data_IF_215037537772
#
_entry.id   IF_215037537772
#
_cell.length_a   1.000
_cell.length_b   1.000
_cell.length_c   1.000
_cell.angle_alpha   90.00
_cell.angle_beta   90.00
_cell.angle_gamma   90.00
#
_symmetry.space_group_name_H-M   'P 1'
#
loop_
_entity.id
_entity.type
_entity.pdbx_description
1 polymer ?
#
# COMPACT_ATOMS: atom_id res chain seq x y z
N UNK A 1 17.42 -84.03 -20.49
CA UNK A 1 18.18 -82.91 -19.45
C UNK A 1 17.73 -81.68 -20.20
N UNK A 2 16.45 -81.05 -20.40
CA UNK A 2 15.83 -79.99 -21.06
C UNK A 2 16.72 -78.79 -19.91
N UNK A 3 17.13 -77.84 -20.72
CA UNK A 3 17.24 -76.49 -19.91
C UNK A 3 15.87 -75.13 -20.31
N UNK A 4 15.45 -75.15 -19.39
CA UNK A 4 14.50 -74.10 -19.69
C UNK A 4 14.99 -72.62 -19.45
N UNK A 5 15.05 -71.77 -20.30
CA UNK A 5 15.42 -70.43 -20.35
C UNK A 5 14.62 -69.49 -19.91
N UNK A 6 14.66 -69.01 -18.88
CA UNK A 6 13.31 -67.64 -18.48
C UNK A 6 13.93 -66.86 -18.51
N UNK A 7 12.86 -65.41 -19.93
CA UNK A 7 13.28 -65.18 -20.05
C UNK A 7 12.57 -63.66 -19.26
N UNK A 8 13.26 -62.81 -18.70
CA UNK A 8 13.00 -61.84 -17.78
C UNK A 8 12.65 -60.09 -18.62
N UNK A 9 11.23 -60.08 -18.61
CA UNK A 9 11.17 -58.96 -19.44
C UNK A 9 11.18 -57.51 -18.61
N UNK A 10 11.96 -56.79 -18.55
CA UNK A 10 12.16 -55.53 -17.80
C UNK A 10 11.13 -54.60 -18.54
N UNK A 11 9.80 -54.32 -18.18
CA UNK A 11 9.25 -52.82 -18.44
C UNK A 11 9.80 -51.92 -17.64
N UNK A 12 9.96 -50.54 -18.59
CA UNK A 12 10.37 -49.49 -18.36
C UNK A 12 8.97 -48.49 -18.73
N UNK A 13 8.88 -48.16 -16.92
CA UNK A 13 8.19 -47.16 -17.29
C UNK A 13 8.38 -45.39 -17.77
N UNK A 14 7.96 -44.92 -18.91
CA UNK A 14 8.15 -43.83 -19.15
C UNK A 14 7.51 -42.66 -18.51
N UNK A 15 7.79 -42.07 -17.32
CA UNK A 15 7.55 -41.21 -16.63
C UNK A 15 6.83 -40.12 -18.10
N UNK A 16 5.88 -39.68 -18.18
CA UNK A 16 5.84 -39.08 -19.14
C UNK A 16 5.73 -37.29 -18.32
N UNK A 17 7.20 -36.68 -18.55
CA UNK A 17 6.60 -35.10 -17.28
C UNK A 17 5.43 -34.10 -18.46
N UNK A 18 4.25 -33.90 -17.93
CA UNK A 18 3.35 -33.06 -18.56
C UNK A 18 4.01 -31.77 -18.21
N UNK A 19 4.58 -31.42 -19.23
CA UNK A 19 4.89 -29.56 -19.55
C UNK A 19 3.77 -28.98 -18.70
N UNK A 20 3.63 -27.88 -17.77
CA UNK A 20 2.36 -27.57 -17.65
C UNK A 20 2.09 -26.36 -19.24
N UNK A 21 1.24 -26.62 -19.64
CA UNK A 21 1.16 -25.24 -20.58
C UNK A 21 0.32 -24.59 -20.08
N UNK A 22 1.23 -23.30 -20.44
CA UNK A 22 0.60 -21.91 -20.18
C UNK A 22 -1.20 -21.71 -20.22
N UNK A 23 -1.60 -21.65 -19.16
CA UNK A 23 -3.34 -22.07 -18.79
C UNK A 23 -3.48 -20.40 -19.46
N UNK A 24 -2.77 -19.48 -20.38
CA UNK A 24 -3.62 -18.14 -20.51
C UNK A 24 -2.51 -17.10 -20.40
N UNK A 25 -2.82 -16.26 -20.04
CA UNK A 25 -2.24 -14.49 -19.72
C UNK A 25 -3.45 -13.84 -18.76
N UNK A 26 -2.58 -13.13 -18.20
CA UNK A 26 -3.31 -11.73 -17.41
C UNK A 26 -2.52 -11.01 -17.42
N UNK A 27 -3.72 -9.70 -17.74
CA UNK A 27 -3.62 -8.44 -18.26
C UNK A 27 -3.38 -7.31 -17.11
N UNK A 28 -2.29 -6.78 -16.58
CA UNK A 28 -2.40 -5.72 -15.46
C UNK A 28 -2.18 -4.75 -15.49
N UNK A 29 -2.79 -4.06 -14.99
CA UNK A 29 -2.20 -2.51 -15.09
C UNK A 29 -2.49 -2.39 -13.64
N UNK A 30 -1.29 -1.67 -13.26
CA UNK A 30 -0.34 -1.80 -12.34
C UNK A 30 0.02 0.05 -11.86
N UNK A 31 -0.37 0.67 -10.65
CA UNK A 31 0.29 1.99 -9.98
C UNK A 31 1.18 1.19 -8.98
N UNK A 32 1.23 -0.03 -8.95
CA UNK A 32 2.50 -0.46 -8.04
C UNK A 32 3.73 -0.29 -8.83
N UNK A 33 5.19 0.12 -8.62
CA UNK A 33 6.46 0.33 -9.07
C UNK A 33 7.40 -0.19 -8.25
N UNK A 34 7.14 -1.15 -7.33
CA UNK A 34 8.19 -1.65 -6.45
C UNK A 34 9.15 -2.67 -7.21
N UNK A 35 10.72 -2.84 -7.30
CA UNK A 35 11.58 -4.18 -8.02
C UNK A 35 11.33 -5.05 -7.05
N UNK A 36 11.02 -5.18 -5.66
CA UNK A 36 10.33 -6.25 -5.29
C UNK A 36 9.05 -7.05 -5.72
N UNK A 37 8.10 -6.39 -6.47
CA UNK A 37 7.04 -6.89 -6.88
C UNK A 37 7.44 -8.24 -8.17
N UNK A 38 8.44 -7.55 -8.91
CA UNK A 38 9.05 -8.62 -9.84
C UNK A 38 9.15 -9.55 -9.21
N UNK A 39 8.87 -10.83 -7.65
CA UNK A 39 8.95 -11.87 -7.26
C UNK A 39 7.34 -12.31 -7.62
N UNK A 40 6.93 -11.37 -7.37
CA UNK A 40 5.23 -11.70 -7.14
C UNK A 40 4.53 -12.13 -8.29
N UNK A 41 5.35 -11.63 -9.39
CA UNK A 41 4.88 -12.07 -10.79
C UNK A 41 5.26 -13.44 -11.24
N UNK A 42 6.64 -13.18 -11.04
CA UNK A 42 7.65 -14.11 -11.58
C UNK A 42 7.52 -15.94 -11.10
N UNK A 43 7.21 -15.86 -9.76
CA UNK A 43 6.56 -16.85 -8.68
C UNK A 43 5.09 -17.48 -9.21
N UNK A 44 4.67 -16.26 -9.23
CA UNK A 44 2.75 -16.47 -9.96
C UNK A 44 2.63 -17.38 -11.34
N UNK A 45 3.83 -17.17 -12.21
CA UNK A 45 4.16 -17.06 -13.62
C UNK A 45 4.47 -18.72 -13.55
N UNK A 46 5.56 -19.12 -12.33
CA UNK A 46 6.17 -20.61 -12.22
C UNK A 46 4.90 -21.32 -11.86
N UNK A 47 4.69 -21.01 -10.76
CA UNK A 47 3.68 -21.60 -10.30
C UNK A 47 2.07 -22.16 -10.99
N UNK A 48 2.08 -21.52 -12.22
CA UNK A 48 0.67 -21.10 -12.50
C UNK A 48 0.73 -21.78 -14.18
N UNK A 49 1.59 -21.36 -15.03
CA UNK A 49 2.23 -21.50 -16.28
C UNK A 49 1.60 -19.73 -16.59
N UNK A 50 0.56 -19.18 -16.18
CA UNK A 50 -0.37 -17.96 -16.63
C UNK A 50 1.47 -16.87 -17.08
N UNK A 51 0.85 -16.20 -18.04
CA UNK A 51 1.91 -15.14 -18.61
C UNK A 51 1.11 -13.54 -18.10
N UNK A 52 2.38 -13.12 -16.91
CA UNK A 52 1.60 -11.67 -16.49
C UNK A 52 2.33 -10.66 -18.17
N UNK A 53 1.13 -9.78 -18.54
CA UNK A 53 1.26 -8.83 -19.46
C UNK A 53 0.97 -7.14 -18.57
N UNK A 54 2.10 -6.57 -18.23
CA UNK A 54 2.01 -5.65 -17.38
C UNK A 54 1.95 -4.10 -17.87
N UNK A 55 0.83 -3.06 -17.56
CA UNK A 55 0.94 -2.39 -18.24
C UNK A 55 0.84 -1.03 -16.84
N UNK A 56 2.19 -0.07 -16.64
CA UNK A 56 2.17 0.46 -15.63
C UNK A 56 2.16 2.21 -15.82
N UNK A 57 1.64 2.75 -14.51
CA UNK A 57 1.40 4.00 -14.84
C UNK A 57 0.78 4.35 -13.49
N UNK A 58 0.28 5.97 -13.59
CA UNK A 58 -0.17 6.54 -12.12
C UNK A 58 -1.97 5.92 -12.04
N UNK A 59 -2.42 5.98 -11.15
CA UNK A 59 -3.88 5.42 -10.79
C UNK A 59 -4.70 5.51 -11.51
N UNK A 60 -4.63 7.23 -11.25
CA UNK A 60 -5.90 7.79 -11.56
C UNK A 60 -5.87 8.04 -13.31
N UNK A 61 -4.19 8.39 -13.92
CA UNK A 61 -4.28 7.53 -15.49
C UNK A 61 -4.92 6.32 -15.72
N UNK A 62 -4.58 5.26 -15.14
CA UNK A 62 -4.74 3.97 -15.71
C UNK A 62 -6.66 3.66 -15.17
N UNK A 63 -7.34 3.99 -14.13
CA UNK A 63 -8.54 4.42 -13.97
C UNK A 63 -9.31 5.19 -15.13
N UNK A 64 -9.06 6.36 -15.75
CA UNK A 64 -9.57 7.08 -17.03
C UNK A 64 -9.35 6.15 -18.23
N UNK A 65 -7.71 5.25 -18.21
CA UNK A 65 -7.26 4.68 -19.57
C UNK A 65 -8.84 3.23 -19.78
N UNK A 66 -8.85 2.71 -18.26
CA UNK A 66 -10.54 1.80 -18.31
C UNK A 66 -11.44 2.23 -18.63
N UNK A 67 -11.74 3.64 -18.28
CA UNK A 67 -12.97 3.59 -18.44
C UNK A 67 -13.24 3.97 -19.98
N UNK A 68 -12.00 4.89 -20.78
CA UNK A 68 -11.95 5.45 -21.82
C UNK A 68 -12.28 3.83 -23.40
N UNK A 69 -11.50 2.80 -22.79
CA UNK A 69 -11.45 1.67 -23.31
C UNK A 69 -12.81 0.72 -23.29
N UNK A 70 -13.46 1.16 -22.20
CA UNK A 70 -14.95 0.87 -21.68
C UNK A 70 -14.96 -1.13 -22.37
N UNK A 71 -15.89 -1.55 -22.68
CA UNK A 71 -15.92 -2.68 -22.84
C UNK A 71 -14.73 -3.60 -24.27
N UNK A 72 -13.85 -2.78 -24.31
CA UNK A 72 -13.02 -2.95 -25.07
C UNK A 72 -11.77 -2.68 -24.20
N UNK A 73 -11.61 -3.15 -22.85
CA UNK A 73 -10.30 -2.86 -22.17
C UNK A 73 -9.55 -4.27 -22.20
N UNK A 74 -8.59 -4.04 -22.53
CA UNK A 74 -7.75 -5.28 -21.96
C UNK A 74 -7.25 -5.85 -21.04
N UNK A 75 -8.19 -5.07 -19.97
CA UNK A 75 -6.85 -5.22 -18.44
C UNK A 75 -8.01 -6.33 -17.69
N UNK A 76 -7.57 -7.07 -17.13
CA UNK A 76 -7.80 -8.13 -16.02
C UNK A 76 -8.56 -6.99 -14.68
N UNK A 77 -7.03 -7.05 -14.03
CA UNK A 77 -6.76 -6.61 -12.96
C UNK A 77 -6.26 -4.71 -12.90
N UNK A 78 -6.84 -4.35 -12.30
CA UNK A 78 -5.90 -2.76 -11.58
C UNK A 78 -5.85 -2.99 -10.35
N UNK A 79 -4.17 -2.95 -10.05
CA UNK A 79 -3.46 -2.91 -8.35
C UNK A 79 -3.15 -1.50 -8.11
N UNK A 80 -3.32 -0.95 -7.18
CA UNK A 80 -3.12 0.28 -6.92
C UNK A 80 -2.49 0.50 -5.35
N UNK A 81 -2.18 1.85 -4.84
CA UNK A 81 -1.07 1.93 -3.97
C UNK A 81 -2.47 2.47 -2.62
N UNK A 82 -3.54 2.73 -3.05
CA UNK A 82 -4.05 3.79 -1.72
C UNK A 82 -5.73 3.27 -1.85
N UNK A 83 -6.58 3.24 -0.73
CA UNK A 83 -7.59 3.36 -0.45
C UNK A 83 -8.67 4.28 -1.57
N UNK A 84 -8.68 5.49 -1.67
CA UNK A 84 -9.37 5.88 -2.38
C UNK A 84 -9.10 6.15 -3.90
N UNK A 85 -7.94 5.50 -4.20
CA UNK A 85 -7.99 4.93 -5.82
C UNK A 85 -8.61 3.27 -6.00
N UNK A 86 -9.15 2.95 -4.70
CA UNK A 86 -9.75 1.39 -5.33
C UNK A 86 -11.33 1.82 -4.99
N UNK A 87 -11.78 3.02 -4.26
CA UNK A 87 -12.77 3.49 -4.03
C UNK A 87 -13.51 4.30 -5.18
N UNK A 88 -12.47 5.22 -5.37
CA UNK A 88 -12.59 5.56 -7.17
C UNK A 88 -12.88 4.63 -8.49
N UNK A 89 -11.91 3.86 -8.31
CA UNK A 89 -12.19 2.86 -9.64
C UNK A 89 -13.43 2.38 -9.29
N UNK A 90 -13.80 1.94 -7.98
CA UNK A 90 -15.39 1.17 -7.58
C UNK A 90 -16.37 2.53 -8.47
N UNK A 91 -16.42 3.60 -7.93
CA UNK A 91 -17.00 4.71 -8.43
C UNK A 91 -17.19 5.27 -10.15
N UNK A 92 -16.53 5.07 -10.70
CA UNK A 92 -15.89 4.65 -12.12
C UNK A 92 -16.31 3.40 -12.70
N UNK A 93 -16.70 2.55 -12.00
CA UNK A 93 -17.63 1.45 -12.56
C UNK A 93 -16.57 0.76 -13.57
N UNK A 94 -15.21 0.57 -13.24
CA UNK A 94 -14.13 0.08 -14.07
C UNK A 94 -13.64 -1.55 -13.21
N UNK A 95 -14.08 -1.46 -12.24
CA UNK A 95 -14.16 -3.06 -11.65
C UNK A 95 -15.44 -4.03 -11.15
N UNK A 96 -14.97 -5.01 -10.93
CA UNK A 96 -16.40 -5.88 -11.17
C UNK A 96 -16.50 -6.64 -9.64
N UNK A 97 -17.74 -7.11 -9.03
CA UNK A 97 -18.11 -8.22 -8.00
C UNK A 97 -17.12 -9.21 -7.99
N UNK A 98 -16.50 -9.88 -7.42
CA UNK A 98 -15.90 -11.24 -7.60
C UNK A 98 -16.44 -11.98 -6.09
N UNK A 99 -16.64 -13.52 -6.20
CA UNK A 99 -17.16 -14.54 -5.51
C UNK A 99 -16.04 -14.85 -5.31
N UNK A 100 -15.30 -15.20 -4.11
CA UNK A 100 -13.95 -16.12 -3.89
C UNK A 100 -14.04 -16.18 -1.64
N UNK A 101 -13.98 -17.59 -1.93
CA UNK A 101 -13.78 -17.96 -0.54
C UNK A 101 -12.95 -17.61 0.26
N UNK A 102 -11.61 -18.07 -0.34
CA UNK A 102 -10.02 -17.74 -0.08
C UNK A 102 -10.14 -16.16 0.17
N UNK A 103 -10.28 -15.23 -0.84
CA UNK A 103 -10.40 -13.92 -0.21
C UNK A 103 -10.98 -13.81 0.72
N UNK A 104 -12.28 -14.13 0.91
CA UNK A 104 -13.31 -13.82 2.08
C UNK A 104 -12.77 -13.95 3.84
N UNK A 105 -12.35 -15.81 3.57
CA UNK A 105 -11.48 -16.32 4.30
C UNK A 105 -10.25 -15.99 5.05
N UNK A 106 -9.31 -15.29 4.55
CA UNK A 106 -7.82 -14.49 4.64
C UNK A 106 -7.82 -13.36 4.86
N UNK A 107 -8.73 -12.79 3.97
CA UNK A 107 -8.54 -11.26 4.54
C UNK A 107 -9.56 -10.45 5.00
N UNK A 108 -9.39 -9.96 6.59
CA UNK A 108 -10.15 -9.17 7.46
C UNK A 108 -11.07 -8.08 6.34
N UNK A 109 -12.27 -8.09 7.31
CA UNK A 109 -13.50 -7.38 6.58
C UNK A 109 -13.01 -5.97 6.04
N UNK A 110 -12.47 -5.04 7.63
CA UNK A 110 -12.01 -4.25 7.03
C UNK A 110 -11.36 -3.76 5.60
N UNK A 111 -10.63 -4.81 4.90
CA UNK A 111 -9.28 -4.38 3.96
C UNK A 111 -10.36 -5.07 2.55
N UNK A 112 -11.43 -5.88 2.53
CA UNK A 112 -12.43 -6.17 1.66
C UNK A 112 -13.73 -4.58 1.08
N UNK A 113 -13.71 -4.34 0.19
CA UNK A 113 -14.75 -3.73 -0.48
C UNK A 113 -16.33 -4.28 0.10
N UNK A 114 -17.31 -3.82 0.66
CA UNK A 114 -18.36 -4.17 0.84
C UNK A 114 -19.29 -4.94 -0.37
N UNK A 115 -18.84 -4.74 -1.28
CA UNK A 115 -19.76 -5.65 -2.85
C UNK A 115 -18.24 -6.08 -3.61
N UNK A 116 -17.22 -6.72 -2.46
CA UNK A 116 -16.26 -7.47 -3.34
C UNK A 116 -15.84 -6.60 -4.80
N UNK A 117 -15.51 -5.80 -4.86
CA UNK A 117 -15.30 -5.51 -5.88
C UNK A 117 -13.90 -5.04 -6.02
N UNK A 118 -12.85 -5.07 -4.47
CA UNK A 118 -11.47 -4.87 -4.47
C UNK A 118 -11.06 -5.35 -2.82
N UNK A 119 -10.14 -5.76 -3.18
CA UNK A 119 -9.28 -6.44 -1.67
C UNK A 119 -7.90 -6.03 -1.50
N UNK A 120 -7.59 -5.45 -0.16
CA UNK A 120 -6.46 -5.25 0.28
C UNK A 120 -5.48 -6.58 0.13
N UNK A 121 -4.09 -5.88 0.09
CA UNK A 121 -3.50 -6.87 0.32
C UNK A 121 -1.92 -6.75 0.78
N UNK A 122 -1.63 -5.07 1.42
CA UNK A 122 -0.71 -4.96 2.22
C UNK A 122 -1.17 -3.67 3.31
N UNK A 123 -0.63 -3.03 4.18
CA UNK A 123 -0.76 -2.08 4.60
C UNK A 123 0.07 -1.29 4.97
N UNK A 124 -0.04 0.05 5.49
CA UNK A 124 1.32 0.94 5.75
C UNK A 124 0.52 2.07 7.10
N UNK A 125 1.18 2.12 8.22
CA UNK A 125 0.67 3.47 8.52
C UNK A 125 1.55 4.55 8.33
N UNK A 126 0.52 5.79 8.74
CA UNK A 126 1.39 7.14 8.07
C UNK A 126 1.65 7.77 9.38
N UNK A 127 2.85 7.99 10.17
CA UNK A 127 3.30 7.95 11.46
C UNK A 127 4.09 9.47 11.18
N UNK A 128 4.08 10.06 12.70
CA UNK A 128 5.14 11.56 12.70
C UNK A 128 6.50 10.54 13.43
N UNK A 129 7.08 11.33 12.34
CA UNK A 129 8.94 11.15 12.74
C UNK A 129 9.52 12.83 13.21
N UNK A 130 10.67 12.30 14.18
CA UNK A 130 11.24 13.80 14.81
C UNK A 130 12.39 13.62 15.16
N UNK A 131 13.41 14.79 14.86
CA UNK A 131 14.34 14.41 15.61
C UNK A 131 14.63 14.78 17.49
N UNK A 132 15.11 13.68 17.83
CA UNK A 132 15.16 13.80 19.28
C UNK A 132 16.16 14.46 20.27
N UNK A 133 16.93 15.13 19.50
CA UNK A 133 17.59 16.48 19.94
C UNK A 133 17.41 17.91 19.95
N UNK A 134 15.93 17.78 18.88
CA UNK A 134 15.61 19.28 19.29
C UNK A 134 13.93 19.21 19.20
N UNK A 135 13.37 18.18 19.56
CA UNK A 135 11.80 18.23 19.68
C UNK A 135 11.84 17.04 21.13
N UNK A 136 11.69 17.51 22.58
CA UNK A 136 11.93 17.28 23.58
C UNK A 136 10.31 16.65 23.97
N UNK A 137 9.25 17.22 23.23
CA UNK A 137 8.05 16.67 23.47
C UNK A 137 7.33 16.77 22.14
N UNK A 138 7.47 15.71 21.39
CA UNK A 138 6.82 15.15 19.98
C UNK A 138 5.15 14.93 19.82
N UNK A 139 4.55 15.59 18.93
CA UNK A 139 3.08 15.06 19.01
C UNK A 139 2.91 14.41 18.77
N UNK A 140 1.58 13.63 19.62
CA UNK A 140 1.20 12.27 20.10
C UNK A 140 -0.02 12.04 18.74
N UNK A 141 -0.56 12.82 18.35
CA UNK A 141 -1.60 13.01 17.82
C UNK A 141 -1.44 13.99 16.21
N UNK A 142 -2.23 13.58 15.03
CA UNK A 142 -2.24 14.49 13.89
C UNK A 142 -2.63 15.72 14.18
N UNK A 143 -3.64 15.90 15.20
CA UNK A 143 -4.37 17.31 15.88
C UNK A 143 -2.97 18.01 16.24
N UNK A 144 -2.15 17.47 17.26
CA UNK A 144 -0.82 17.81 17.73
C UNK A 144 -0.28 18.86 17.08
N UNK A 145 -0.27 18.50 15.64
CA UNK A 145 0.98 19.50 14.77
C UNK A 145 0.78 20.06 14.02
N UNK A 146 -0.75 21.23 14.82
CA UNK A 146 -1.21 22.29 14.84
C UNK A 146 -1.00 23.44 15.39
N UNK A 147 -0.33 22.76 16.54
CA UNK A 147 0.09 23.74 17.42
C UNK A 147 1.21 24.80 16.93
N UNK A 148 1.24 25.79 17.56
CA UNK A 148 2.22 26.91 17.31
C UNK A 148 3.19 27.01 17.77
N UNK A 149 3.74 25.93 18.59
CA UNK A 149 5.02 25.57 19.26
C UNK A 149 5.68 24.35 18.11
N UNK A 150 5.12 23.94 17.07
CA UNK A 150 5.67 23.60 16.32
C UNK A 150 6.12 24.36 14.97
N UNK A 151 5.72 25.81 15.20
CA UNK A 151 6.29 26.91 14.05
C UNK A 151 7.72 26.98 13.39
N UNK A 152 7.80 26.48 12.33
CA UNK A 152 8.55 26.44 11.01
C UNK A 152 9.88 25.09 11.51
N UNK A 153 8.81 24.35 12.22
CA UNK A 153 9.37 22.58 12.47
C UNK A 153 9.07 21.81 11.35
N UNK A 154 8.10 21.80 10.51
CA UNK A 154 7.06 20.35 10.17
C UNK A 154 7.63 20.56 8.72
N UNK A 155 7.92 19.16 8.12
CA UNK A 155 8.42 19.07 6.83
C UNK A 155 7.20 18.05 6.48
N UNK A 156 6.15 18.31 5.15
CA UNK A 156 5.48 17.61 4.25
C UNK A 156 5.16 17.29 2.90
N UNK A 157 4.92 16.26 2.75
CA UNK A 157 4.31 16.57 1.10
C UNK A 157 3.39 17.18 0.77
N UNK A 158 3.39 17.65 -1.03
CA UNK A 158 2.29 18.39 -1.19
C UNK A 158 1.13 17.92 -1.03
N UNK A 159 0.27 18.66 -1.28
CA UNK A 159 -1.42 18.33 -1.23
C UNK A 159 -2.15 17.55 -2.63
N UNK A 160 -1.13 18.08 -3.28
CA UNK A 160 -1.84 17.25 -4.93
C UNK A 160 -1.12 15.51 -4.47
N UNK A 161 -0.47 15.34 -3.57
CA UNK A 161 0.41 13.65 -2.83
C UNK A 161 -1.00 12.65 -2.03
N UNK A 162 -1.20 11.81 -2.88
CA UNK A 162 -2.66 11.23 -2.33
C UNK A 162 -2.54 10.68 -0.71
N UNK A 163 -1.34 10.69 0.08
CA UNK A 163 -0.91 10.31 1.23
C UNK A 163 -1.42 11.37 2.08
N UNK A 164 -1.11 12.78 1.53
CA UNK A 164 -1.88 13.43 1.96
C UNK A 164 -3.00 14.29 2.57
N UNK A 165 -4.05 13.66 0.45
CA UNK A 165 -5.30 13.75 0.83
C UNK A 165 -6.12 12.62 1.95
N UNK A 166 -5.74 11.93 1.70
CA UNK A 166 -5.94 10.37 2.25
C UNK A 166 -5.87 10.99 3.67
N UNK A 167 -4.90 11.59 4.16
CA UNK A 167 -4.46 11.40 5.94
C UNK A 167 -5.73 12.57 6.08
N UNK A 168 -5.71 13.57 5.52
CA UNK A 168 -6.46 14.78 5.68
C UNK A 168 -7.80 14.48 5.72
N UNK A 169 -8.38 13.47 4.57
CA UNK A 169 -9.45 12.87 4.32
C UNK A 169 -9.58 12.26 5.57
N UNK A 170 -9.25 11.54 5.99
CA UNK A 170 -9.28 10.78 7.51
C UNK A 170 -9.13 11.66 8.70
N UNK A 171 -9.09 12.94 8.59
CA UNK A 171 -8.95 14.04 9.32
C UNK A 171 -10.32 14.41 9.71
N UNK A 172 -10.88 14.80 8.41
CA UNK A 172 -12.18 14.94 8.41
C UNK A 172 -13.52 13.94 8.68
N UNK A 173 -13.54 12.30 8.33
CA UNK A 173 -14.19 11.70 8.94
C UNK A 173 -14.15 11.51 10.44
N UNK A 174 -13.11 11.80 11.16
CA UNK A 174 -12.80 11.92 12.90
C UNK A 174 -13.53 13.10 13.09
N UNK A 175 -12.83 14.18 12.62
CA UNK A 175 -13.01 15.25 13.46
C UNK A 175 -14.15 16.54 12.68
N UNK A 176 -14.22 16.02 11.77
CA UNK A 176 -15.48 17.19 10.85
C UNK A 176 -14.83 18.28 9.88
N UNK A 177 -15.87 18.35 8.70
CA UNK A 177 -14.57 19.44 8.43
C UNK A 177 -13.81 20.83 8.52
N UNK A 178 -14.70 21.49 9.68
CA UNK A 178 -14.16 22.83 9.98
C UNK A 178 -13.17 22.23 11.33
N UNK A 179 -13.15 21.44 11.56
CA UNK A 179 -11.58 21.34 12.33
C UNK A 179 -10.73 20.98 11.82
N UNK A 180 -10.82 19.95 10.64
CA UNK A 180 -9.71 19.30 9.89
C UNK A 180 -9.42 20.53 9.06
N UNK A 181 -10.27 21.76 8.55
CA UNK A 181 -9.82 22.50 8.03
C UNK A 181 -8.55 23.91 9.35
N UNK A 182 -9.32 23.99 10.24
CA UNK A 182 -8.33 24.21 11.19
C UNK A 182 -7.09 23.86 11.31
N UNK A 183 -6.92 22.43 11.27
CA UNK A 183 -6.31 21.76 11.36
C UNK A 183 -5.06 22.21 10.67
N UNK A 184 -5.49 21.82 9.30
CA UNK A 184 -4.92 22.14 7.85
C UNK A 184 -4.18 23.01 8.16
N UNK A 185 -4.72 24.63 8.25
CA UNK A 185 -4.35 26.05 8.55
C UNK A 185 -3.29 26.11 9.37
N UNK A 186 -3.25 25.27 10.60
CA UNK A 186 -2.19 25.24 11.54
C UNK A 186 -1.25 24.54 11.03
N UNK A 187 -1.62 23.52 10.60
CA UNK A 187 0.03 22.49 10.14
C UNK A 187 0.95 23.65 8.82
N UNK A 188 -0.13 24.35 7.98
CA UNK A 188 0.62 24.98 7.28
C UNK A 188 1.61 26.05 8.08
N UNK A 189 1.19 26.66 8.56
CA UNK A 189 1.66 28.03 9.61
C UNK A 189 2.98 27.43 10.54
N UNK A 190 3.01 26.12 10.65
CA UNK A 190 4.22 25.33 11.15
C UNK A 190 5.01 24.96 10.13
N UNK A 191 4.66 24.60 8.64
CA UNK A 191 5.58 24.24 7.66
C UNK A 191 6.95 25.12 8.07
N UNK A 192 8.04 23.96 8.31
CA UNK A 192 9.68 24.75 8.41
C UNK A 192 10.07 25.12 6.39
N UNK A 193 9.79 24.23 5.37
CA UNK A 193 9.58 24.84 4.30
C UNK A 193 8.27 24.50 3.31
N UNK A 194 8.46 24.71 2.17
CA UNK A 194 7.12 24.66 1.26
C UNK A 194 7.37 23.40 0.66
N UNK A 195 5.61 22.29 1.24
CA UNK A 195 5.80 21.15 0.78
C UNK A 195 6.62 20.49 -0.37
N UNK A 196 7.55 19.32 -0.20
CA UNK A 196 8.01 18.87 -1.37
C UNK A 196 8.44 17.44 -1.42
N UNK A 197 8.77 16.86 -2.75
CA UNK A 197 9.54 15.87 -2.59
C UNK A 197 9.08 14.34 -1.99
N UNK A 198 9.00 13.23 -1.73
CA UNK A 198 8.55 11.84 -1.53
C UNK A 198 8.50 11.91 0.50
N UNK A 199 7.96 10.88 0.79
CA UNK A 199 8.09 10.26 2.17
C UNK A 199 9.63 10.20 2.61
N UNK A 200 10.73 9.66 1.51
CA UNK A 200 11.89 9.66 2.05
C UNK A 200 12.74 11.04 1.96
N UNK A 201 12.41 11.93 0.88
CA UNK A 201 12.51 13.20 1.25
C UNK A 201 12.28 14.22 2.77
N UNK A 202 10.90 13.95 3.18
CA UNK A 202 11.10 14.06 4.26
C UNK A 202 11.29 13.69 5.91
N UNK A 203 12.12 12.43 5.35
CA UNK A 203 13.11 11.88 6.06
C UNK A 203 14.68 12.27 5.94
N UNK A 204 14.69 12.76 5.24
CA UNK A 204 16.10 13.61 4.34
C UNK A 204 15.95 14.78 5.29
N UNK A 205 15.10 15.62 5.30
CA UNK A 205 14.85 16.96 6.08
C UNK A 205 15.21 17.08 7.54
N UNK A 206 14.70 15.65 8.45
CA UNK A 206 14.86 15.68 9.57
C UNK A 206 16.56 15.59 9.97
N UNK A 207 17.25 14.85 9.00
CA UNK A 207 18.43 14.24 8.98
C UNK A 207 19.83 15.65 8.50
N UNK A 208 18.65 16.29 8.06
CA UNK A 208 20.19 18.00 7.33
C UNK A 208 19.67 19.11 8.06
N UNK A 209 18.71 18.69 9.49
CA UNK A 209 18.21 19.63 10.25
C UNK A 209 17.04 20.89 9.08
N UNK A 210 16.48 20.62 8.40
CA UNK A 210 15.86 21.57 7.25
C UNK A 210 14.24 21.19 7.83
N UNK A 211 13.87 20.24 8.98
CA UNK A 211 12.74 20.78 9.62
C UNK A 211 13.27 19.41 10.79
N UNK A 212 12.30 19.39 12.02
CA UNK A 212 12.51 19.07 13.43
C UNK A 212 11.49 17.49 13.32
N UNK A 213 10.37 18.26 12.51
CA UNK A 213 8.99 17.18 12.72
C UNK A 213 8.66 16.55 11.37
N UNK A 214 8.18 15.79 10.76
CA UNK A 214 8.02 15.00 9.72
C UNK A 214 6.52 14.08 9.67
N UNK A 215 5.97 14.09 8.66
CA UNK A 215 5.00 12.35 8.29
C UNK A 215 5.69 11.87 7.22
N UNK A 216 5.37 10.53 7.90
CA UNK A 216 5.78 9.43 6.36
C UNK A 216 5.35 8.29 6.80
N UNK A 217 5.03 7.72 5.64
CA UNK A 217 4.57 6.03 5.91
C UNK A 217 5.34 5.16 6.50
N UNK A 218 5.11 4.09 7.34
CA UNK A 218 6.61 3.51 7.97
C UNK A 218 6.75 2.42 7.23
N UNK A 219 6.75 2.36 6.05
CA UNK A 219 7.72 1.35 5.63
C UNK A 219 8.90 2.26 5.27
N UNK A 220 9.00 3.42 4.40
CA UNK A 220 10.30 4.05 4.37
C UNK A 220 11.39 4.61 4.99
N UNK A 221 11.18 4.45 6.24
CA UNK A 221 11.93 4.38 7.90
C UNK A 221 12.05 2.80 7.72
N UNK A 222 11.06 1.73 7.73
CA UNK A 222 11.87 0.62 8.14
C UNK A 222 13.21 -0.10 6.49
N UNK A 223 12.49 0.58 5.57
CA UNK A 223 13.62 -0.05 4.31
C UNK A 223 14.92 0.93 4.60
N UNK A 224 15.13 2.04 5.32
CA UNK A 224 16.36 2.55 5.78
C UNK A 224 16.76 1.96 7.03
N UNK A 225 16.13 1.41 7.86
CA UNK A 225 16.43 0.18 9.08
C UNK A 225 17.05 -1.10 8.35
N UNK A 226 16.45 -1.28 7.52
CA UNK A 226 16.94 -2.59 6.96
C UNK A 226 18.21 -2.07 5.82
N UNK A 227 18.29 -1.72 5.00
CA UNK A 227 19.14 -1.43 3.66
C UNK A 227 19.80 -0.01 4.09
N UNK A 228 20.30 0.16 3.10
CA UNK A 228 20.96 1.39 2.83
C UNK A 228 20.27 2.74 2.11
N UNK A 229 19.68 3.31 2.48
CA UNK A 229 19.37 5.02 1.50
C UNK A 229 20.01 6.16 1.56
N UNK A 230 20.24 6.23 0.25
CA UNK A 230 21.06 7.64 0.09
C UNK A 230 20.26 8.54 1.15
N UNK A 231 21.26 9.49 1.54
CA UNK A 231 20.81 10.67 2.54
C UNK A 231 20.56 10.43 3.91
N UNK A 232 20.01 9.02 4.22
CA UNK A 232 19.65 8.21 5.50
C UNK A 232 20.55 7.44 6.10
N UNK A 233 21.63 7.79 6.36
CA UNK A 233 23.08 7.66 7.27
C UNK A 233 22.59 6.11 8.29
N UNK A 234 23.26 5.87 8.57
CA UNK A 234 22.77 4.96 10.02
C UNK A 234 22.79 5.66 11.59
N UNK A 235 23.85 6.31 11.50
CA UNK A 235 24.45 7.07 12.57
C UNK A 235 23.42 8.48 12.69
N UNK A 236 22.98 9.30 11.43
CA UNK A 236 21.64 10.46 11.72
C UNK A 236 20.28 9.22 12.00
N UNK A 237 20.28 8.28 11.22
CA UNK A 237 18.74 7.66 11.87
C UNK A 237 19.09 7.30 13.00
N UNK A 238 19.61 7.19 13.91
CA UNK A 238 19.40 6.88 15.46
C UNK A 238 19.05 8.12 16.03
N UNK A 239 19.29 9.73 15.47
CA UNK A 239 18.72 10.22 16.31
C UNK A 239 16.88 10.55 16.09
N UNK A 240 16.43 10.10 14.90
CA UNK A 240 14.60 9.59 14.26
C UNK A 240 14.40 9.09 15.25
N UNK A 241 13.46 9.66 16.15
CA UNK A 241 12.11 9.20 16.84
C UNK A 241 11.26 8.72 16.07
N UNK A 242 9.93 8.33 16.54
CA UNK A 242 8.49 8.12 15.78
C UNK A 242 7.42 8.14 17.12
N UNK A 243 6.38 8.80 16.20
CA UNK A 243 4.92 8.20 17.52
C UNK A 243 3.78 7.86 16.32
N UNK A 244 3.39 6.56 16.63
CA UNK A 244 2.12 6.44 16.03
C UNK A 244 0.99 7.10 17.05
N UNK A 245 0.21 7.94 15.92
CA UNK A 245 -0.65 8.96 16.56
C UNK A 245 -1.25 8.96 17.05
N UNK A 246 -2.21 9.10 17.85
CA UNK A 246 -3.45 9.33 18.48
C UNK A 246 -3.59 7.47 18.74
N UNK A 247 -2.86 7.44 19.92
CA UNK A 247 -3.05 5.75 20.34
C UNK A 247 -4.21 5.98 21.63
N UNK A 248 -4.38 6.98 22.18
CA UNK A 248 -5.07 6.98 23.39
C UNK A 248 -6.72 7.86 22.41
N UNK A 249 -6.59 7.83 21.41
CA UNK A 249 -8.05 8.49 20.80
C UNK A 249 -8.54 7.56 19.61
N UNK A 250 -8.14 8.30 18.35
CA UNK A 250 -9.06 7.25 17.13
C UNK A 250 -7.91 6.34 16.79
N UNK A 251 -6.45 6.62 16.78
CA UNK A 251 -5.40 5.50 16.29
C UNK A 251 -4.54 6.28 14.86
N UNK A 252 -3.85 5.14 14.30
CA UNK A 252 -2.74 5.65 13.90
C UNK A 252 -3.82 5.07 12.45
N UNK A 253 -3.77 6.81 11.39
CA UNK A 253 -4.47 6.44 10.23
C UNK A 253 -3.83 5.04 9.47
N UNK A 254 -4.52 4.13 8.47
CA UNK A 254 -3.71 3.08 7.72
C UNK A 254 -4.02 3.77 6.50
N UNK A 255 -3.45 2.58 5.71
CA UNK A 255 -3.75 2.88 4.19
C UNK A 255 -3.14 1.61 3.58
N UNK A 256 -3.62 0.92 2.69
CA UNK A 256 -3.44 0.23 2.19
C UNK A 256 -3.38 0.02 -0.15
N UNK A 257 -2.42 -1.16 -0.21
CA UNK A 257 -2.51 -1.30 -1.54
C UNK A 257 -3.21 -2.92 -1.89
N UNK A 258 -4.16 -2.66 -2.74
CA UNK A 258 -5.19 -3.74 -3.19
C UNK A 258 -5.46 -3.54 -4.23
N UNK A 259 -6.40 -4.63 -4.95
CA UNK A 259 -7.07 -4.44 -6.70
C UNK A 259 -8.22 -5.17 -6.54
N UNK A 260 -8.73 -4.87 -7.96
CA UNK A 260 -9.88 -5.63 -8.06
C UNK A 260 -9.47 -6.15 -9.52
N UNK A 261 -11.09 -6.96 -10.03
CA UNK A 261 -11.09 -7.50 -10.89
C UNK A 261 -11.73 -6.36 -11.87
N UNK A 262 -10.81 -6.12 -13.45
CA UNK A 262 -11.45 -5.02 -14.25
C UNK A 262 -13.06 -5.48 -14.69
N UNK A 263 -13.69 -4.29 -14.69
CA UNK A 263 -15.45 -4.32 -15.10
C UNK A 263 -15.93 -5.70 -16.12
N UNK A 264 -14.93 -5.49 -17.39
CA UNK A 264 -14.86 -6.38 -18.50
C UNK A 264 -13.61 -7.24 -18.93
N UNK A 265 -13.32 -7.73 -17.83
CA UNK A 265 -11.78 -8.45 -17.48
C UNK A 265 -11.94 -9.42 -18.75
N UNK A 266 -11.08 -9.91 -19.77
CA UNK A 266 -10.57 -11.08 -20.76
C UNK A 266 -10.59 -12.27 -19.79
N UNK A 267 -9.64 -11.99 -18.97
CA UNK A 267 -9.37 -13.30 -18.45
C UNK A 267 -9.47 -13.25 -16.99
N UNK A 268 -10.90 -13.02 -16.70
CA UNK A 268 -11.37 -13.40 -15.38
C UNK A 268 -10.66 -13.94 -14.24
N UNK A 269 -11.47 -15.73 -14.83
CA UNK A 269 -10.24 -16.59 -13.53
C UNK A 269 -9.09 -16.45 -13.55
N UNK A 270 -8.16 -16.21 -14.25
CA UNK A 270 -6.85 -15.78 -14.22
C UNK A 270 -6.87 -14.89 -13.49
N UNK A 271 -7.32 -13.86 -13.57
CA UNK A 271 -7.37 -12.19 -12.39
C UNK A 271 -7.60 -12.97 -11.03
N UNK A 272 -9.13 -13.70 -10.80
CA UNK A 272 -9.20 -14.18 -9.51
C UNK A 272 -8.63 -15.06 -9.15
N UNK A 273 -7.43 -16.16 -9.96
CA UNK A 273 -6.33 -16.68 -9.19
C UNK A 273 -5.16 -15.96 -8.91
N UNK A 274 -4.55 -14.66 -9.34
CA UNK A 274 -4.53 -13.91 -9.11
C UNK A 274 -4.15 -13.14 -7.79
N UNK A 275 -5.60 -12.54 -7.55
CA UNK A 275 -5.95 -12.19 -6.12
C UNK A 275 -5.88 -12.86 -5.16
N UNK A 276 -6.31 -14.44 -5.03
CA UNK A 276 -6.36 -15.41 -4.34
C UNK A 276 -4.37 -15.58 -4.01
N UNK A 277 -3.78 -15.78 -5.05
CA UNK A 277 -2.44 -15.63 -4.94
C UNK A 277 -1.77 -14.50 -3.84
N UNK A 278 -2.18 -12.93 -4.49
CA UNK A 278 -1.64 -12.15 -3.62
C UNK A 278 -1.88 -12.06 -1.83
N UNK A 279 -2.87 -12.98 -2.11
CA UNK A 279 -3.76 -13.29 -0.30
C UNK A 279 -2.95 -14.68 0.32
N UNK A 280 -2.00 -14.88 -0.28
CA UNK A 280 -1.14 -16.30 -0.18
C UNK A 280 -0.12 -15.99 0.74
N UNK A 281 0.29 -17.18 2.12
CA UNK A 281 1.64 -16.72 2.86
C UNK A 281 2.42 -16.47 2.26
N UNK A 282 2.89 -17.09 0.78
CA UNK A 282 4.33 -16.63 0.49
C UNK A 282 4.53 -14.96 -0.48
N UNK A 283 3.21 -14.90 -1.16
CA UNK A 283 3.04 -13.34 -1.47
C UNK A 283 2.67 -12.37 -0.29
N UNK A 284 2.09 -12.83 0.69
CA UNK A 284 2.47 -11.48 2.23
C UNK A 284 3.59 -11.57 2.74
N UNK A 285 4.11 -13.09 2.58
CA UNK A 285 6.00 -12.67 2.79
C UNK A 285 6.50 -11.07 1.78
N UNK A 286 6.31 -11.04 0.61
CA UNK A 286 7.22 -10.84 0.11
C UNK A 286 6.79 -8.95 0.26
N UNK A 287 5.45 -8.80 0.73
CA UNK A 287 5.12 -7.34 0.99
C UNK A 287 5.93 -6.33 2.30
N UNK A 288 5.61 -7.85 3.22
CA UNK A 288 5.93 -7.71 4.53
C UNK A 288 7.92 -7.79 4.51
N UNK A 289 8.75 -8.40 4.04
CA UNK A 289 9.96 -8.72 3.98
C UNK A 289 10.54 -7.68 2.62
N UNK A 290 9.90 -7.69 1.55
CA UNK A 290 10.33 -7.33 0.12
C UNK A 290 10.47 -5.63 0.22
N UNK A 291 8.82 -4.96 0.62
CA UNK A 291 8.95 -3.67 0.54
C UNK A 291 8.40 -3.25 2.42
N UNK A 292 8.75 -3.87 3.70
CA UNK A 292 8.40 -3.32 4.48
C UNK A 292 7.22 -2.56 5.01
N UNK A 293 6.23 -3.38 4.08
CA UNK A 293 4.90 -3.40 4.66
C UNK A 293 4.11 -4.49 5.69
N UNK A 294 2.76 -3.60 6.18
CA UNK A 294 2.04 -4.88 7.01
C UNK A 294 1.40 -5.77 6.02
N UNK A 295 1.65 -7.10 6.39
CA UNK A 295 1.03 -7.72 5.69
C UNK A 295 -0.80 -7.49 5.75
N UNK A 296 -1.48 -7.76 5.03
CA UNK A 296 -3.17 -7.81 5.15
C UNK A 296 -3.93 -8.73 5.77
N UNK A 297 -3.22 -10.79 5.21
CA UNK A 297 -3.37 -11.81 6.00
C UNK A 297 -2.88 -11.90 7.43
N UNK A 298 -3.98 -12.26 8.67
CA UNK A 298 -3.08 -12.52 10.30
C UNK A 298 -2.31 -13.69 10.08
N UNK A 299 -1.38 -13.59 11.47
CA UNK A 299 -0.35 -14.46 11.50
C UNK A 299 0.66 -14.52 10.31
N UNK A 300 0.90 -13.73 9.87
CA UNK A 300 1.82 -13.99 8.70
C UNK A 300 3.09 -12.51 8.80
N UNK A 301 4.19 -13.20 9.15
CA UNK A 301 5.08 -12.66 9.95
C UNK A 301 5.77 -11.27 9.58
N UNK A 302 5.45 -10.12 10.40
CA UNK A 302 6.27 -8.93 9.94
C UNK A 302 7.32 -8.65 9.86
N UNK A 303 8.29 -8.15 8.61
CA UNK A 303 9.63 -7.85 8.73
C UNK A 303 10.33 -7.35 10.10
N UNK A 304 11.71 -7.68 10.19
CA UNK A 304 12.04 -7.43 11.53
C UNK A 304 12.24 -5.87 11.48
N UNK A 305 12.21 -5.25 10.37
CA UNK A 305 12.82 -3.91 10.08
C UNK A 305 11.00 -2.81 10.91
N UNK A 306 10.23 -3.57 10.16
CA UNK A 306 8.98 -2.83 10.72
C UNK A 306 8.33 -3.15 12.52
N UNK A 307 8.86 -4.73 12.59
CA UNK A 307 8.87 -4.98 13.97
C UNK A 307 9.41 -3.66 14.84
N UNK A 308 10.77 -3.09 14.44
CA UNK A 308 11.37 -2.00 15.38
C UNK A 308 10.57 -1.22 15.68
N UNK A 309 9.44 -1.01 14.64
CA UNK A 309 8.74 0.49 14.59
C UNK A 309 7.65 0.06 16.14
N UNK A 310 7.49 -0.99 16.54
CA UNK A 310 6.63 -1.77 17.41
C UNK A 310 5.68 -1.58 17.37
N UNK A 311 4.67 -1.83 18.45
CA UNK A 311 2.89 -1.96 18.14
C UNK A 311 1.96 -0.70 18.25
N UNK A 312 1.18 -0.74 17.53
CA UNK A 312 0.23 0.29 17.62
C UNK A 312 -1.15 -0.38 17.43
N UNK A 313 -2.18 0.87 17.63
CA UNK A 313 -3.63 0.54 17.28
C UNK A 313 -4.09 1.34 16.38
N UNK A 314 -4.39 0.79 14.94
CA UNK A 314 -4.82 1.18 13.64
C UNK A 314 -5.87 2.34 14.00
N UNK A 315 -6.34 3.05 13.11
CA UNK A 315 -7.77 3.55 12.87
C UNK A 315 -8.77 2.58 12.51
N UNK A 316 -9.59 2.90 12.86
CA UNK A 316 -11.30 1.92 12.00
C UNK A 316 -11.93 2.16 11.02
N UNK A 317 -11.14 3.48 10.57
CA UNK A 317 -11.93 4.25 9.84
C UNK A 317 -12.15 3.24 8.65
N UNK A 318 -13.53 3.04 7.88
CA UNK A 318 -13.60 2.47 6.62
C UNK A 318 -13.37 3.32 5.63
N UNK A 319 -12.74 2.37 4.85
CA UNK A 319 -12.05 3.13 3.28
C UNK A 319 -12.98 3.70 2.33
N UNK A 320 -14.45 3.74 2.79
CA UNK A 320 -15.29 4.59 1.84
C UNK A 320 -15.27 5.55 2.64
N UNK A 321 -15.36 5.72 3.39
CA UNK A 321 -15.21 6.82 4.61
C UNK A 321 -14.22 7.68 4.20
N UNK A 322 -13.06 7.41 4.26
CA UNK A 322 -11.93 7.81 3.77
C UNK A 322 -11.93 8.82 2.30
N UNK A 323 -12.27 8.03 1.48
CA UNK A 323 -12.19 8.13 -0.26
C UNK A 323 -13.71 9.31 -0.31
N UNK A 324 -14.79 9.15 0.33
CA UNK A 324 -15.86 9.76 0.27
C UNK A 324 -14.86 11.75 0.89
N UNK A 325 -14.47 11.77 1.65
CA UNK A 325 -13.38 12.95 2.27
C UNK A 325 -12.74 13.62 1.03
N UNK A 326 -12.06 12.48 0.31
CA UNK A 326 -11.02 13.19 -0.43
C UNK A 326 -11.20 14.69 -1.68
N UNK A 327 -12.12 14.60 -1.82
CA UNK A 327 -12.59 15.91 -2.36
C UNK A 327 -12.98 17.14 -2.06
N UNK A 328 -13.36 17.36 -0.40
CA UNK A 328 -13.44 17.92 0.46
C UNK A 328 -12.14 18.19 1.34
N UNK A 329 -11.13 17.15 1.01
CA UNK A 329 -9.78 17.65 1.71
C UNK A 329 -8.69 18.47 0.46
N UNK A 330 -9.16 17.95 -0.60
CA UNK A 330 -8.55 19.13 -1.56
C UNK A 330 -8.63 20.55 -1.59
N UNK A 331 -10.29 20.58 -1.60
CA UNK A 331 -10.84 21.81 -1.00
C UNK A 331 -9.79 22.64 0.09
N UNK A 332 -10.22 21.98 1.51
CA UNK A 332 -9.37 22.50 2.45
C UNK A 332 -7.93 23.13 1.82
N UNK A 333 -7.10 22.23 1.36
CA UNK A 333 -5.74 22.45 0.97
C UNK A 333 -5.28 23.32 -0.03
N UNK A 334 -6.41 23.87 -1.03
CA UNK A 334 -6.34 24.86 -1.82
C UNK A 334 -7.17 26.40 -1.06
N UNK A 335 -7.54 26.17 -0.24
CA UNK A 335 -8.16 27.26 1.14
C UNK A 335 -7.10 27.50 2.27
N UNK A 336 -6.82 26.73 2.50
CA UNK A 336 -5.22 27.05 3.27
C UNK A 336 -3.94 27.02 2.76
N UNK A 337 -3.57 26.92 1.73
CA UNK A 337 -2.79 27.48 0.75
C UNK A 337 -1.45 26.54 0.75
N UNK A 338 -2.06 25.12 1.38
CA UNK A 338 -1.15 24.09 0.87
C UNK A 338 -0.63 23.20 0.02
N UNK A 339 0.34 24.09 -0.34
CA UNK A 339 1.19 23.56 -1.76
C UNK A 339 1.11 21.87 -2.10
#
# INVERSE_FOLDING_TARGET
>A
MTTQTTFVTLAVAAITATSAIAEGELNLYSSRHYDTDERLYSDFTEATGITINRIEGKADELIERMKAEGANSPADILLTVDTSRLERAKDAGVLQSIESDTLEDLLPANLQDEDNQWFGFSQRARIIFYDKNDVANPPKSYVDLADPAYKGKVCHRSSSNVYSQTLLASVIANHGEDAAKGWAKGVVDNFARDPQGGDTDQLRGLVSGECDISISNTYYFARAIRKDVDGLPADARANIGWVFPAQNGEGAHMNLSGGGVAANAPNKDNAVKFLEYLASAQAQQYFSAGNDEYPAVPGVAISPSVATLGLFRPDDLDATAIANNVPAAQKIFNEVGWK
#
